data_IF_218344206186
#
_entry.id   IF_218344206186
#
_cell.length_a   1.000
_cell.length_b   1.000
_cell.length_c   1.000
_cell.angle_alpha   90.00
_cell.angle_beta   90.00
_cell.angle_gamma   90.00
#
_symmetry.space_group_name_H-M   'P 1'
#
loop_
_entity.id
_entity.type
_entity.pdbx_description
1 polymer ?
#
# COMPACT_ATOMS: atom_id res chain seq x y z
N UNK A 1 -38.02 80.60 75.48
CA UNK A 1 -36.41 80.07 75.60
C UNK A 1 -36.95 78.25 75.86
N UNK A 2 -36.66 77.90 75.01
CA UNK A 2 -36.50 76.46 74.42
C UNK A 2 -36.20 75.69 73.59
N UNK A 3 -35.07 75.22 73.85
CA UNK A 3 -34.44 74.46 72.42
C UNK A 3 -35.30 73.02 72.31
N UNK A 4 -35.54 72.79 71.02
CA UNK A 4 -36.23 71.41 70.74
C UNK A 4 -34.91 71.16 69.59
N UNK A 5 -34.66 69.70 69.91
CA UNK A 5 -34.08 68.68 69.63
C UNK A 5 -34.82 67.49 68.99
N UNK A 6 -33.77 68.13 67.62
CA UNK A 6 -33.96 67.04 66.39
C UNK A 6 -33.14 65.51 66.10
N UNK A 7 -34.13 64.39 66.51
CA UNK A 7 -33.12 63.13 65.79
C UNK A 7 -33.26 62.93 64.68
N UNK A 8 -31.97 62.97 64.56
CA UNK A 8 -31.88 61.87 62.68
C UNK A 8 -32.44 60.69 62.94
N UNK A 9 -32.99 60.30 62.16
CA UNK A 9 -33.56 58.57 61.21
C UNK A 9 -32.35 58.55 60.57
N UNK A 10 -31.24 57.93 60.84
CA UNK A 10 -30.85 57.13 59.85
C UNK A 10 -31.82 55.93 59.14
N UNK A 11 -31.84 56.46 57.39
CA UNK A 11 -32.05 55.40 56.54
C UNK A 11 -31.16 54.23 56.12
N UNK A 12 -31.07 52.97 56.19
CA UNK A 12 -30.16 52.00 55.96
C UNK A 12 -30.83 51.51 54.92
N UNK A 13 -30.25 52.07 53.64
CA UNK A 13 -30.65 51.52 52.29
C UNK A 13 -30.05 49.95 51.80
N UNK A 14 -30.92 49.00 52.05
CA UNK A 14 -29.71 47.53 51.64
C UNK A 14 -29.96 47.42 50.11
N UNK A 15 -28.57 47.54 49.70
CA UNK A 15 -28.33 47.16 48.09
C UNK A 15 -28.58 45.61 48.54
N UNK A 16 -29.17 44.98 48.18
CA UNK A 16 -29.48 43.71 47.37
C UNK A 16 -28.67 43.52 46.20
N UNK A 17 -27.40 42.57 46.02
CA UNK A 17 -26.66 42.85 45.17
C UNK A 17 -26.89 41.29 44.58
N UNK A 18 -27.80 41.28 43.71
CA UNK A 18 -27.90 40.23 42.54
C UNK A 18 -26.59 39.39 42.03
N UNK A 19 -26.50 38.59 42.20
CA UNK A 19 -25.24 37.64 41.52
C UNK A 19 -25.76 36.96 40.55
N UNK A 20 -25.79 37.76 39.08
CA UNK A 20 -25.73 37.15 37.55
C UNK A 20 -24.57 35.95 37.74
N UNK A 21 -25.25 35.40 37.61
CA UNK A 21 -24.27 33.45 37.54
C UNK A 21 -24.16 33.23 36.00
N UNK A 22 -23.58 33.91 35.38
CA UNK A 22 -23.60 34.06 33.59
C UNK A 22 -22.61 32.37 33.90
N UNK A 23 -23.87 31.09 33.32
CA UNK A 23 -23.01 30.03 32.98
C UNK A 23 -22.49 30.17 31.93
N UNK A 24 -21.23 29.93 31.71
CA UNK A 24 -20.70 29.80 30.21
C UNK A 24 -20.68 28.50 30.22
N UNK A 25 -21.20 28.37 29.35
CA UNK A 25 -21.28 26.97 28.36
C UNK A 25 -20.24 27.05 27.17
N UNK A 26 -18.90 26.58 28.27
CA UNK A 26 -17.54 26.13 26.93
C UNK A 26 -18.43 24.35 26.32
N UNK A 27 -19.19 25.05 25.17
CA UNK A 27 -19.15 23.97 24.08
C UNK A 27 -17.51 23.73 23.61
N UNK A 28 -17.37 22.19 24.04
CA UNK A 28 -16.09 21.88 23.63
C UNK A 28 -16.50 21.68 21.96
N UNK A 29 -16.11 22.78 21.09
CA UNK A 29 -15.85 22.30 19.35
C UNK A 29 -15.19 21.07 19.23
N UNK A 30 -15.77 19.85 19.01
CA UNK A 30 -15.59 18.78 18.18
C UNK A 30 -14.16 18.79 17.82
N UNK A 31 -12.92 19.00 17.60
CA UNK A 31 -11.83 19.12 16.37
C UNK A 31 -12.45 18.53 15.34
N UNK A 32 -11.98 19.34 14.47
CA UNK A 32 -12.57 18.91 12.97
C UNK A 32 -11.64 17.67 12.43
N UNK A 33 -11.69 17.16 12.18
CA UNK A 33 -11.18 15.79 11.49
C UNK A 33 -11.43 15.42 10.06
N UNK A 34 -9.80 15.67 9.23
CA UNK A 34 -9.64 15.32 8.11
C UNK A 34 -10.66 13.70 7.65
N UNK A 35 -11.47 13.73 6.72
CA UNK A 35 -11.75 12.36 5.99
C UNK A 35 -10.62 11.92 4.84
N UNK A 36 -9.91 11.45 5.27
CA UNK A 36 -9.19 11.58 4.19
C UNK A 36 -8.77 9.61 3.67
N UNK A 37 -9.01 9.80 2.04
CA UNK A 37 -8.78 7.98 1.40
C UNK A 37 -7.78 7.56 2.27
N UNK A 38 -7.90 6.03 1.74
CA UNK A 38 -6.55 5.45 1.91
C UNK A 38 -6.24 4.28 0.76
N UNK A 39 -5.54 4.68 -0.03
CA UNK A 39 -5.04 3.94 -1.18
C UNK A 39 -4.43 2.60 -1.32
N UNK A 40 -4.97 1.60 -1.11
CA UNK A 40 -4.22 0.23 -0.97
C UNK A 40 -4.79 -0.61 -2.81
N UNK A 41 -2.95 -0.47 -3.07
CA UNK A 41 -2.71 -1.58 -4.30
C UNK A 41 -3.04 -3.32 -3.70
N UNK A 42 -3.83 -3.79 -4.69
CA UNK A 42 -4.10 -5.24 -4.28
C UNK A 42 -2.88 -5.74 -5.58
N UNK A 43 -2.56 -7.62 -4.96
CA UNK A 43 -1.76 -8.13 -6.15
C UNK A 43 -1.81 -8.25 -7.19
N UNK A 44 -1.37 -7.77 -8.22
CA UNK A 44 -1.37 -8.11 -9.75
C UNK A 44 -2.32 -9.32 -10.12
N UNK A 45 -3.61 -9.52 -10.95
CA UNK A 45 -3.78 -10.68 -11.48
C UNK A 45 -3.90 -11.04 -12.66
N UNK A 46 -4.37 -11.85 -13.36
CA UNK A 46 -4.50 -12.44 -14.64
C UNK A 46 -3.04 -11.87 -15.64
N UNK A 47 -1.53 -12.93 -14.45
CA UNK A 47 -0.55 -12.15 -15.16
C UNK A 47 -0.35 -13.12 -16.70
N UNK A 48 0.24 -12.96 -17.82
CA UNK A 48 0.25 -13.72 -18.68
C UNK A 48 1.40 -13.05 -19.66
N UNK A 49 2.56 -13.97 -20.21
CA UNK A 49 3.59 -13.72 -20.76
C UNK A 49 2.94 -13.97 -22.59
N UNK A 50 3.48 -13.25 -23.43
CA UNK A 50 3.75 -13.35 -24.65
C UNK A 50 4.59 -13.27 -25.57
N UNK A 51 5.16 -13.88 -26.24
CA UNK A 51 5.92 -13.43 -27.20
C UNK A 51 5.60 -13.49 -28.73
N UNK A 52 5.63 -12.20 -29.38
CA UNK A 52 5.57 -12.18 -30.87
C UNK A 52 6.29 -12.55 -31.73
N UNK A 53 5.99 -12.97 -33.39
CA UNK A 53 6.60 -12.96 -34.03
C UNK A 53 8.00 -12.76 -34.60
N UNK A 54 8.21 -11.33 -34.05
CA UNK A 54 9.39 -10.31 -34.00
C UNK A 54 10.31 -10.80 -32.47
N UNK A 55 10.12 -11.63 -31.84
CA UNK A 55 10.60 -11.97 -30.43
C UNK A 55 10.36 -10.47 -29.42
N UNK A 56 9.58 -9.61 -29.62
CA UNK A 56 8.79 -9.13 -28.30
C UNK A 56 8.28 -9.72 -27.15
N UNK A 57 8.60 -9.99 -25.94
CA UNK A 57 8.17 -10.51 -25.33
C UNK A 57 7.17 -9.76 -24.11
N UNK A 58 5.99 -9.76 -24.22
CA UNK A 58 5.29 -8.70 -23.02
C UNK A 58 4.76 -9.50 -22.04
N UNK A 59 5.03 -8.77 -20.44
CA UNK A 59 3.95 -9.58 -19.40
C UNK A 59 2.89 -8.31 -19.27
N UNK A 60 2.04 -9.37 -19.69
CA UNK A 60 0.65 -8.39 -19.03
C UNK A 60 0.36 -8.64 -17.91
N UNK A 61 -0.95 -7.69 -17.33
CA UNK A 61 -1.56 -7.90 -15.88
C UNK A 61 -2.60 -6.98 -15.88
N UNK A 62 -3.33 -7.68 -15.00
CA UNK A 62 -4.95 -6.54 -14.09
C UNK A 62 -4.19 -6.28 -12.59
N UNK A 63 -4.89 -4.82 -12.80
CA UNK A 63 -4.71 -3.94 -10.97
C UNK A 63 -5.56 -3.57 -11.21
N UNK A 64 -5.25 -3.54 -9.32
CA UNK A 64 -7.22 -3.11 -8.65
C UNK A 64 -6.37 -2.06 -7.42
N UNK A 65 -7.03 -0.70 -7.37
CA UNK A 65 -6.72 -0.08 -6.33
C UNK A 65 -7.96 -0.01 -5.34
N UNK A 66 -8.06 0.04 -3.92
CA UNK A 66 -9.34 0.32 -3.33
C UNK A 66 -8.79 1.10 -2.15
N UNK A 67 -9.75 2.04 -2.09
CA UNK A 67 -9.83 3.10 -1.05
C UNK A 67 -10.57 2.32 0.54
N UNK A 68 -9.86 2.21 1.40
CA UNK A 68 -10.15 1.55 2.74
C UNK A 68 -10.19 3.03 3.75
N UNK A 69 -10.05 4.45 3.29
CA UNK A 69 -10.12 5.59 4.05
C UNK A 69 -11.15 5.78 4.93
N UNK A 70 -11.31 6.80 5.59
CA UNK A 70 -12.16 7.80 6.46
C UNK A 70 -13.55 8.53 4.91
N UNK A 71 -12.60 9.05 3.99
CA UNK A 71 -13.27 9.69 2.99
C UNK A 71 -13.18 9.44 1.44
N UNK A 72 -13.91 9.54 0.29
CA UNK A 72 -13.21 9.65 -0.33
C UNK A 72 -12.09 9.83 -1.18
N UNK A 73 -11.39 9.24 -2.29
CA UNK A 73 -10.43 10.18 -3.59
C UNK A 73 -11.36 11.01 -3.84
N UNK A 74 -11.20 12.02 -3.92
CA UNK A 74 -11.92 13.17 -4.98
C UNK A 74 -10.75 14.08 -5.44
N UNK A 75 -11.18 13.98 -6.71
CA UNK A 75 -10.17 14.73 -7.97
C UNK A 75 -10.92 16.21 -8.52
N UNK A 76 -11.14 16.78 -7.81
CA UNK A 76 -12.03 17.86 -9.25
C UNK A 76 -10.82 19.03 -9.95
N UNK A 77 -11.14 19.28 -10.77
CA UNK A 77 -10.26 19.95 -12.08
C UNK A 77 -10.75 21.69 -11.81
N UNK A 78 -9.53 21.79 -11.75
CA UNK A 78 -9.96 23.38 -11.81
C UNK A 78 -9.24 23.97 -13.16
N UNK A 79 -8.31 25.19 -12.92
CA UNK A 79 -8.23 25.81 -14.47
C UNK A 79 -6.98 25.04 -15.07
N UNK A 80 -7.10 25.50 -16.63
CA UNK A 80 -6.14 24.88 -17.25
C UNK A 80 -5.06 25.48 -17.46
N UNK A 81 -3.89 24.74 -17.15
CA UNK A 81 -2.19 24.99 -16.81
C UNK A 81 -2.15 25.73 -18.09
N UNK A 82 -1.31 27.25 -18.10
CA UNK A 82 -0.84 28.13 -19.07
C UNK A 82 0.48 26.82 -20.18
N UNK A 83 0.21 26.58 -21.01
CA UNK A 83 1.60 26.24 -22.09
C UNK A 83 1.55 24.71 -22.33
N UNK A 84 0.89 23.91 -21.39
CA UNK A 84 0.75 22.46 -21.42
C UNK A 84 -0.32 21.98 -22.06
N UNK A 85 -1.93 22.53 -21.85
CA UNK A 85 -3.08 22.66 -21.83
C UNK A 85 -3.44 21.40 -20.79
N UNK A 86 -3.40 21.11 -19.52
CA UNK A 86 -3.55 19.95 -18.82
C UNK A 86 -4.74 20.60 -17.72
N UNK A 87 -5.56 19.87 -17.12
CA UNK A 87 -6.03 20.98 -16.28
C UNK A 87 -5.60 20.52 -14.85
N UNK A 88 -5.17 21.31 -14.08
CA UNK A 88 -4.65 21.40 -12.77
C UNK A 88 -5.99 20.65 -12.15
N UNK A 89 -5.48 19.76 -10.80
CA UNK A 89 -6.34 18.65 -10.27
C UNK A 89 -6.41 19.06 -8.75
N UNK A 90 -6.79 19.25 -7.71
CA UNK A 90 -7.23 19.60 -6.48
C UNK A 90 -8.08 18.10 -6.10
N UNK A 91 -7.17 17.53 -4.69
CA UNK A 91 -8.15 16.78 -4.39
C UNK A 91 -8.74 17.53 -3.17
N UNK A 92 -10.04 17.02 -3.41
CA UNK A 92 -10.98 17.60 -2.14
C UNK A 92 -10.96 16.48 -0.73
N UNK A 93 -10.54 17.43 0.26
CA UNK A 93 -10.62 16.48 1.71
C UNK A 93 -11.55 16.63 2.53
N UNK A 94 -12.62 15.97 2.58
CA UNK A 94 -13.91 16.49 3.32
C UNK A 94 -13.47 16.70 4.84
N UNK A 95 -13.98 17.30 5.64
CA UNK A 95 -14.29 17.22 7.21
C UNK A 95 -15.20 16.60 7.63
N UNK A 96 -14.90 16.66 9.23
CA UNK A 96 -16.11 16.09 10.17
C UNK A 96 -17.33 17.24 10.48
N UNK A 97 -16.82 18.39 9.87
CA UNK A 97 -17.22 19.60 10.26
C UNK A 97 -17.01 20.96 9.24
N UNK A 98 -17.48 21.70 8.84
CA UNK A 98 -17.16 22.71 8.03
C UNK A 98 -16.81 22.85 6.82
N UNK A 99 -16.21 23.20 5.49
CA UNK A 99 -15.95 23.01 4.22
C UNK A 99 -15.36 22.28 4.20
N UNK A 100 -14.76 21.68 2.76
CA UNK A 100 -13.81 20.47 2.52
C UNK A 100 -12.28 21.47 2.66
N UNK A 101 -11.16 21.08 2.63
CA UNK A 101 -10.14 21.41 1.88
C UNK A 101 -9.76 20.90 0.27
N UNK A 102 -9.04 21.86 -0.24
CA UNK A 102 -8.94 21.93 -1.81
C UNK A 102 -7.05 21.89 -2.13
N UNK A 103 -6.68 20.54 -1.79
CA UNK A 103 -5.18 20.27 -1.98
C UNK A 103 -4.55 19.97 -3.38
N UNK A 104 -3.60 20.91 -3.90
CA UNK A 104 -2.91 20.65 -5.29
C UNK A 104 -2.33 19.13 -5.42
N UNK A 105 -3.60 18.87 -6.15
CA UNK A 105 -2.69 16.91 -6.19
C UNK A 105 -2.43 16.59 -7.86
N UNK A 106 -1.87 17.54 -8.66
CA UNK A 106 -1.55 16.96 -10.08
C UNK A 106 -2.53 17.55 -10.96
N UNK A 107 -2.46 16.66 -12.22
CA UNK A 107 -3.21 17.18 -13.26
C UNK A 107 -4.09 16.11 -13.99
N UNK A 108 -4.98 16.70 -14.41
CA UNK A 108 -5.66 15.56 -15.93
C UNK A 108 -5.24 15.73 -17.17
N UNK A 109 -5.25 14.92 -17.92
CA UNK A 109 -4.63 15.39 -19.08
C UNK A 109 -5.69 14.58 -20.23
N UNK A 110 -6.13 14.64 -21.19
CA UNK A 110 -6.86 14.31 -22.19
C UNK A 110 -6.13 13.17 -23.32
N UNK A 111 -6.38 12.03 -22.72
CA UNK A 111 -6.14 10.27 -23.80
C UNK A 111 -6.58 10.12 -25.05
N UNK A 112 -6.36 10.79 -26.23
CA UNK A 112 -6.61 11.24 -27.45
C UNK A 112 -7.79 9.58 -28.34
N UNK A 113 -6.63 8.45 -27.27
CA UNK A 113 -6.85 7.35 -27.93
C UNK A 113 -7.84 6.27 -27.13
N UNK A 114 -8.67 6.95 -26.23
CA UNK A 114 -9.69 6.35 -25.18
C UNK A 114 -10.97 7.76 -25.19
N UNK A 115 -10.86 8.63 -25.53
CA UNK A 115 -11.80 10.09 -25.88
C UNK A 115 -11.79 10.24 -24.19
N UNK A 116 -11.57 10.32 -23.25
CA UNK A 116 -11.74 10.80 -21.69
C UNK A 116 -10.58 11.70 -21.07
N UNK A 117 -10.32 11.78 -19.88
CA UNK A 117 -9.61 12.00 -19.09
C UNK A 117 -8.68 11.55 -18.27
N UNK A 118 -7.49 11.57 -17.91
CA UNK A 118 -6.72 10.80 -17.52
C UNK A 118 -5.82 11.74 -15.71
N UNK A 119 -5.75 11.05 -14.83
CA UNK A 119 -5.21 11.45 -13.74
C UNK A 119 -3.78 11.03 -13.71
N UNK A 120 -2.91 12.11 -13.85
CA UNK A 120 -1.68 11.75 -14.06
C UNK A 120 -0.83 11.10 -12.65
N UNK A 121 0.34 10.39 -12.96
CA UNK A 121 1.10 9.94 -12.09
C UNK A 121 0.72 9.47 -10.73
N UNK A 122 -0.63 8.67 -11.19
CA UNK A 122 -1.35 7.71 -10.09
C UNK A 122 -0.85 6.86 -9.74
N UNK A 123 -0.42 5.68 -10.70
CA UNK A 123 0.54 4.94 -10.50
C UNK A 123 1.67 4.57 -11.11
N UNK A 124 2.47 3.52 -10.52
CA UNK A 124 3.89 3.03 -11.40
C UNK A 124 4.14 1.59 -11.00
N UNK A 125 4.46 1.05 -11.99
CA UNK A 125 4.75 -0.77 -12.46
C UNK A 125 5.82 -0.75 -12.53
N UNK A 126 6.97 -1.78 -11.99
CA UNK A 126 8.09 -2.31 -11.88
C UNK A 126 7.91 -3.64 -11.60
N UNK A 127 9.05 -4.15 -12.77
CA UNK A 127 9.33 -5.76 -12.57
C UNK A 127 10.61 -5.46 -12.13
N UNK A 128 10.82 -6.47 -11.25
CA UNK A 128 12.81 -6.34 -10.79
C UNK A 128 12.75 -8.26 -10.57
N UNK A 129 14.64 -8.44 -11.25
CA UNK A 129 14.95 -9.33 -10.78
C UNK A 129 15.09 -9.77 -9.19
N UNK A 130 14.71 -11.68 -8.59
CA UNK A 130 14.95 -11.16 -7.40
C UNK A 130 16.13 -12.68 -7.51
N UNK A 131 15.35 -13.95 -8.22
CA UNK A 131 16.35 -14.66 -8.85
C UNK A 131 16.01 -14.81 -10.32
N UNK A 132 16.99 -14.25 -11.18
CA UNK A 132 16.99 -14.07 -12.69
C UNK A 132 18.48 -13.43 -12.78
N UNK A 133 19.80 -14.87 -12.75
CA UNK A 133 20.50 -13.81 -13.85
C UNK A 133 20.32 -13.40 -14.73
N UNK A 134 21.11 -12.52 -15.22
CA UNK A 134 20.81 -12.04 -16.83
C UNK A 134 19.44 -11.18 -16.59
N UNK A 135 18.86 -10.79 -15.99
CA UNK A 135 17.60 -10.36 -15.71
C UNK A 135 17.67 -9.19 -15.41
N UNK A 136 17.05 -7.72 -16.06
CA UNK A 136 17.06 -6.14 -15.23
C UNK A 136 15.89 -6.09 -14.69
N UNK A 137 15.68 -4.89 -14.07
CA UNK A 137 14.63 -4.35 -13.84
C UNK A 137 13.71 -3.56 -14.67
N UNK A 138 12.21 -3.91 -14.80
CA UNK A 138 11.81 -2.94 -16.05
C UNK A 138 10.47 -2.25 -15.40
N UNK A 139 10.12 -0.81 -15.91
CA UNK A 139 9.34 -0.33 -15.23
C UNK A 139 7.96 -0.41 -16.25
N UNK A 140 6.94 -0.25 -16.38
CA UNK A 140 5.82 -0.10 -16.96
C UNK A 140 5.68 1.61 -17.64
N UNK A 141 4.93 1.55 -19.07
CA UNK A 141 4.90 3.26 -19.26
C UNK A 141 3.77 3.50 -19.00
N UNK A 142 2.99 3.14 -18.67
CA UNK A 142 1.46 3.29 -18.19
C UNK A 142 1.67 4.28 -16.55
N UNK A 143 1.31 5.40 -16.30
CA UNK A 143 1.75 6.15 -15.24
C UNK A 143 -0.17 6.97 -14.83
N UNK A 144 -0.89 7.07 -15.90
CA UNK A 144 -1.95 7.70 -15.91
C UNK A 144 -3.30 7.10 -16.33
N UNK A 145 -4.43 7.25 -15.63
CA UNK A 145 -5.09 6.28 -15.47
C UNK A 145 -6.40 7.49 -14.89
N UNK A 146 -7.89 7.04 -15.45
CA UNK A 146 -8.50 7.43 -15.18
C UNK A 146 -9.68 6.83 -13.55
N UNK A 147 -9.83 7.47 -12.95
CA UNK A 147 -10.16 7.32 -11.02
C UNK A 147 -11.87 7.03 -11.23
N UNK A 148 -12.14 5.67 -10.78
CA UNK A 148 -13.57 5.60 -10.73
C UNK A 148 -13.83 4.19 -9.91
N UNK A 149 -15.59 3.95 -9.29
CA UNK A 149 -15.75 2.82 -8.74
C UNK A 149 -16.29 2.16 -9.71
N UNK A 150 -15.02 1.18 -9.82
CA UNK A 150 -15.54 -0.20 -11.23
C UNK A 150 -15.57 -1.21 -10.04
N UNK A 151 -15.52 -1.59 -8.80
CA UNK A 151 -15.79 -2.64 -8.60
C UNK A 151 -16.02 -2.58 -6.79
N UNK A 152 -16.94 -3.23 -5.80
CA UNK A 152 -17.35 -2.90 -4.40
C UNK A 152 -16.17 -3.82 -4.10
N UNK A 153 -15.93 -3.85 -2.47
CA UNK A 153 -14.31 -3.86 -1.63
C UNK A 153 -15.23 -5.08 -0.60
N UNK A 154 -14.82 -3.23 0.21
CA UNK A 154 -15.84 -3.06 1.38
C UNK A 154 -16.75 -2.54 1.69
N UNK A 155 -17.88 -2.67 1.43
CA UNK A 155 -19.18 -1.70 1.58
C UNK A 155 -19.46 -1.48 3.06
N UNK A 156 -19.11 -2.41 3.75
CA UNK A 156 -19.22 -2.27 5.54
C UNK A 156 -18.33 -1.48 5.92
N UNK A 157 -17.76 -0.78 5.72
CA UNK A 157 -16.98 0.78 5.82
C UNK A 157 -17.23 1.79 6.46
N UNK A 158 -17.50 2.33 6.99
CA UNK A 158 -18.25 3.79 7.63
C UNK A 158 -18.46 5.07 6.48
N UNK A 159 -19.55 5.03 5.88
CA UNK A 159 -19.24 6.06 4.73
C UNK A 159 -19.57 5.29 3.01
N UNK A 160 -18.93 3.90 3.54
CA UNK A 160 -19.09 3.15 2.04
C UNK A 160 -20.60 3.41 1.41
N UNK A 161 -20.65 4.38 0.14
CA UNK A 161 -21.69 4.15 -0.85
C UNK A 161 -22.27 2.85 -1.13
N UNK A 162 -23.45 2.06 -1.20
CA UNK A 162 -24.01 1.00 -1.80
C UNK A 162 -23.97 0.67 -2.92
N UNK A 163 -23.58 2.27 -3.68
CA UNK A 163 -23.61 2.34 -5.61
C UNK A 163 -22.94 2.98 -5.52
N UNK A 164 -22.00 2.29 -6.51
CA UNK A 164 -20.96 3.75 -7.48
C UNK A 164 -21.16 4.91 -7.85
N UNK A 165 -20.23 5.88 -7.01
CA UNK A 165 -20.47 7.08 -6.97
C UNK A 165 -19.82 7.85 -8.19
N UNK A 166 -18.76 7.11 -8.46
CA UNK A 166 -17.36 8.21 -9.45
C UNK A 166 -17.90 7.04 -10.76
N UNK A 167 -18.61 7.26 -11.12
CA UNK A 167 -18.73 6.63 -12.99
C UNK A 167 -18.46 6.83 -14.15
N UNK A 168 -17.67 7.26 -14.23
CA UNK A 168 -16.78 8.78 -15.38
C UNK A 168 -15.72 9.24 -15.70
N UNK A 169 -15.17 8.91 -16.53
CA UNK A 169 -13.91 9.28 -16.76
C UNK A 169 -13.76 11.11 -17.19
N UNK A 170 -14.86 11.60 -16.21
CA UNK A 170 -14.83 13.26 -16.08
C UNK A 170 -14.16 13.95 -16.55
N UNK A 171 -14.07 15.34 -17.38
CA UNK A 171 -13.35 16.38 -17.55
C UNK A 171 -13.10 16.87 -15.74
N UNK A 172 -14.24 17.26 -15.18
CA UNK A 172 -14.24 18.12 -13.95
C UNK A 172 -13.99 17.21 -12.74
N UNK A 173 -14.19 16.10 -12.98
CA UNK A 173 -14.56 15.23 -11.53
C UNK A 173 -14.25 13.69 -11.82
N UNK A 174 -13.67 13.16 -10.81
CA UNK A 174 -12.95 12.05 -11.00
C UNK A 174 -12.79 11.27 -9.31
N UNK A 175 -12.92 10.15 -8.99
CA UNK A 175 -12.57 9.79 -7.29
C UNK A 175 -12.63 8.32 -7.61
N UNK A 176 -12.55 8.11 -6.33
CA UNK A 176 -13.21 6.48 -5.83
C UNK A 176 -13.68 6.60 -4.38
N UNK A 177 -14.65 6.26 -4.42
CA UNK A 177 -15.56 6.11 -3.05
C UNK A 177 -14.80 4.91 -1.99
N UNK A 178 -15.49 5.62 -0.60
CA UNK A 178 -14.87 4.14 0.64
C UNK A 178 -15.39 3.00 -0.10
N UNK A 179 -14.75 2.33 0.34
CA UNK A 179 -14.87 0.63 -0.10
C UNK A 179 -15.13 0.32 -1.48
N UNK A 180 -14.72 1.29 -2.10
CA UNK A 180 -14.74 1.02 -3.57
C UNK A 180 -13.60 0.66 -4.04
N UNK A 181 -13.11 0.10 -5.72
CA UNK A 181 -12.00 -0.01 -5.71
C UNK A 181 -12.24 0.13 -7.90
N UNK A 182 -11.46 0.78 -8.32
CA UNK A 182 -10.70 1.18 -9.63
C UNK A 182 -10.01 -0.16 -10.06
N UNK A 183 -10.56 -0.98 -11.26
CA UNK A 183 -9.57 -2.37 -11.47
C UNK A 183 -9.41 -1.99 -13.06
N UNK A 184 -8.69 -2.35 -13.54
CA UNK A 184 -7.74 -2.54 -14.89
C UNK A 184 -7.83 -3.78 -15.44
N UNK A 185 -8.27 -4.59 -16.33
CA UNK A 185 -7.93 -5.32 -16.63
C UNK A 185 -6.71 -5.94 -17.36
N UNK A 186 -6.06 -6.87 -17.46
CA UNK A 186 -4.83 -7.08 -18.05
C UNK A 186 -5.19 -6.81 -19.41
N UNK A 187 -6.35 -6.94 -19.93
CA UNK A 187 -6.54 -6.86 -21.65
C UNK A 187 -6.37 -5.29 -22.27
N UNK A 188 -6.20 -4.10 -21.01
CA UNK A 188 -6.58 -2.93 -21.11
C UNK A 188 -5.35 -2.11 -22.00
N UNK A 189 -5.25 -1.14 -22.59
CA UNK A 189 -3.87 -0.52 -22.79
C UNK A 189 -2.94 -0.20 -22.02
N UNK A 190 -1.73 -0.32 -21.81
CA UNK A 190 -0.78 -0.18 -20.96
C UNK A 190 -0.60 -0.88 -19.83
N UNK A 191 -1.44 -2.31 -19.69
CA UNK A 191 -1.32 -3.08 -18.45
C UNK A 191 -0.35 -4.07 -18.42
N UNK A 192 1.01 -3.74 -19.33
CA UNK A 192 1.73 -4.37 -19.83
C UNK A 192 2.93 -3.58 -19.51
N UNK A 193 4.35 -4.72 -19.14
CA UNK A 193 5.56 -4.28 -19.11
C UNK A 193 6.44 -5.28 -20.11
N UNK A 194 7.21 -4.60 -21.00
CA UNK A 194 8.39 -4.93 -21.85
C UNK A 194 9.02 -5.94 -20.68
N UNK A 195 9.22 -7.39 -21.41
CA UNK A 195 10.61 -8.52 -20.97
C UNK A 195 11.20 -8.96 -21.84
N UNK A 196 11.34 -8.43 -23.00
CA UNK A 196 12.03 -8.56 -24.21
C UNK A 196 13.35 -8.37 -23.87
N UNK A 197 14.20 -9.78 -24.04
CA UNK A 197 15.78 -9.51 -23.55
C UNK A 197 15.90 -9.95 -22.47
N UNK A 198 15.17 -10.18 -21.65
CA UNK A 198 14.88 -10.16 -19.72
C UNK A 198 15.39 -12.09 -19.96
N UNK A 199 16.11 -12.69 -18.76
CA UNK A 199 16.48 -14.09 -18.72
C UNK A 199 15.26 -14.49 -18.16
N UNK A 200 14.87 -16.01 -18.11
CA UNK A 200 13.95 -16.61 -17.22
C UNK A 200 14.00 -16.13 -15.72
N UNK A 201 13.47 -16.57 -14.87
CA UNK A 201 13.75 -16.08 -13.75
C UNK A 201 12.79 -16.03 -12.65
N UNK A 202 12.86 -15.86 -11.20
CA UNK A 202 12.19 -15.44 -10.47
C UNK A 202 11.59 -13.73 -10.50
N UNK A 203 11.06 -12.86 -10.50
CA UNK A 203 10.73 -11.38 -10.63
C UNK A 203 9.39 -11.41 -9.57
N UNK A 204 9.65 -9.92 -9.02
CA UNK A 204 8.94 -9.17 -8.48
C UNK A 204 8.08 -8.38 -9.32
N UNK A 205 6.65 -8.44 -9.26
CA UNK A 205 5.97 -7.06 -9.84
C UNK A 205 5.65 -6.49 -8.85
N UNK A 206 5.70 -5.55 -8.91
CA UNK A 206 5.19 -4.05 -8.10
C UNK A 206 4.27 -3.34 -8.94
N UNK A 207 3.84 -3.01 -7.35
CA UNK A 207 2.61 -1.85 -7.91
C UNK A 207 2.45 -0.80 -6.79
N UNK A 208 2.81 0.66 -7.24
CA UNK A 208 3.07 1.36 -6.61
C UNK A 208 1.85 2.47 -7.40
N UNK A 209 0.82 3.19 -5.75
CA UNK A 209 -0.13 3.51 -6.08
C UNK A 209 0.74 4.90 -5.40
N UNK A 210 0.22 6.62 -6.00
CA UNK A 210 0.55 7.45 -5.81
C UNK A 210 2.44 7.91 -5.51
N UNK A 211 2.89 7.38 -6.45
CA UNK A 211 4.71 7.45 -6.47
C UNK A 211 5.26 8.57 -6.00
N UNK A 212 4.21 10.21 -6.88
CA UNK A 212 5.10 11.45 -6.31
C UNK A 212 4.67 11.31 -5.07
N UNK A 213 3.78 10.99 -4.36
CA UNK A 213 3.30 11.54 -2.98
C UNK A 213 2.52 12.75 -2.64
N UNK A 214 1.66 13.03 -4.46
CA UNK A 214 1.32 14.08 -4.75
C UNK A 214 -0.78 14.42 -3.69
N UNK A 215 -0.99 13.24 -3.04
CA UNK A 215 -2.46 12.88 -2.81
C UNK A 215 -2.31 12.51 -1.27
N UNK A 216 -2.95 13.27 -0.31
CA UNK A 216 -2.90 13.38 1.19
C UNK A 216 -3.54 12.43 1.68
N UNK A 217 -3.07 11.15 2.27
CA UNK A 217 -3.83 9.75 2.80
C UNK A 217 -3.99 9.80 4.36
N UNK A 218 -4.43 8.18 4.50
CA UNK A 218 -4.64 8.37 6.11
C UNK A 218 -3.42 7.71 6.39
N UNK A 219 -2.81 6.76 5.52
CA UNK A 219 -1.26 6.18 5.64
C UNK A 219 -1.10 5.98 4.22
N UNK A 220 0.91 6.63 4.25
CA UNK A 220 1.17 6.85 3.03
C UNK A 220 1.71 5.39 2.58
N UNK A 221 2.08 4.41 3.65
CA UNK A 221 3.08 3.06 3.87
C UNK A 221 2.62 2.09 3.47
N UNK A 222 0.53 2.04 2.81
CA UNK A 222 0.41 0.37 2.04
C UNK A 222 0.20 0.67 1.03
N UNK A 223 0.61 1.99 -0.13
CA UNK A 223 0.68 2.04 -1.36
C UNK A 223 1.42 1.84 -2.40
N UNK A 224 1.97 0.53 -1.55
CA UNK A 224 2.90 -0.66 -2.13
C UNK A 224 2.27 -1.92 -2.44
N UNK A 225 2.03 -2.40 -3.48
CA UNK A 225 1.76 -4.52 -3.28
C UNK A 225 2.45 -4.76 -3.97
N UNK A 226 3.30 -6.24 -4.31
CA UNK A 226 3.83 -7.11 -5.01
C UNK A 226 3.51 -8.28 -5.22
N UNK A 227 3.94 -8.48 -6.47
CA UNK A 227 3.68 -10.25 -6.70
C UNK A 227 4.72 -10.97 -6.77
N UNK A 228 5.06 -12.04 -6.32
CA UNK A 228 6.29 -12.87 -6.82
C UNK A 228 5.97 -13.81 -7.86
N UNK A 229 6.58 -13.92 -8.98
CA UNK A 229 6.13 -14.20 -10.20
C UNK A 229 7.51 -15.26 -11.18
N UNK A 230 7.18 -16.63 -11.02
CA UNK A 230 8.23 -17.53 -12.09
C UNK A 230 7.56 -17.13 -13.44
N UNK A 231 8.66 -16.87 -14.40
CA UNK A 231 8.66 -16.26 -16.07
C UNK A 231 9.50 -16.95 -16.52
N UNK A 232 8.99 -17.48 -17.15
CA UNK A 232 10.26 -18.39 -18.70
C UNK A 232 8.81 -18.26 -19.73
N UNK A 233 9.78 -17.55 -20.76
CA UNK A 233 10.08 -17.90 -22.52
C UNK A 233 9.30 -19.35 -22.95
N UNK A 234 8.81 -18.98 -24.28
CA UNK A 234 7.59 -17.83 -24.55
C UNK A 234 6.69 -17.51 -23.82
N UNK A 235 6.23 -18.17 -22.79
CA UNK A 235 4.76 -17.50 -22.63
C UNK A 235 4.21 -18.53 -21.42
N UNK A 236 5.22 -18.90 -20.79
CA UNK A 236 4.97 -19.01 -18.77
C UNK A 236 5.15 -18.80 -17.86
N UNK A 237 4.01 -17.81 -17.07
CA UNK A 237 4.17 -17.14 -15.88
C UNK A 237 3.66 -17.72 -15.09
N UNK A 238 4.16 -18.40 -13.37
CA UNK A 238 3.07 -18.98 -12.32
C UNK A 238 3.49 -18.28 -11.24
N UNK A 239 2.53 -17.60 -10.81
CA UNK A 239 2.64 -16.90 -9.41
C UNK A 239 2.86 -17.47 -8.68
N UNK A 240 3.88 -17.31 -7.70
CA UNK A 240 4.42 -17.68 -6.82
C UNK A 240 3.84 -17.54 -5.35
N UNK A 241 3.57 -16.18 -5.15
CA UNK A 241 2.92 -15.38 -4.12
C UNK A 241 2.41 -14.28 -4.18
N UNK A 242 0.84 -13.83 -4.33
CA UNK A 242 0.04 -13.13 -4.29
C UNK A 242 -0.32 -12.54 -3.45
N UNK A 243 0.23 -12.46 -2.30
CA UNK A 243 -0.40 -11.94 -0.72
C UNK A 243 -0.53 -10.46 -0.95
N UNK A 244 0.47 -9.80 -1.91
CA UNK A 244 0.38 -8.35 -1.64
C UNK A 244 2.06 -7.64 -1.35
N UNK A 245 3.17 -8.83 -0.07
CA UNK A 245 3.50 -8.78 0.18
C UNK A 245 5.40 -8.40 -0.86
N UNK A 246 5.80 -7.29 -0.31
CA UNK A 246 6.89 -7.00 -1.09
C UNK A 246 8.25 -7.47 -0.33
N UNK A 247 8.06 -8.37 0.33
CA UNK A 247 9.61 -9.44 0.70
C UNK A 247 9.64 -10.37 0.23
N UNK A 248 10.43 -11.14 -0.66
CA UNK A 248 10.48 -12.66 -0.56
C UNK A 248 11.55 -13.11 -0.67
N UNK A 249 11.50 -14.23 -0.21
CA UNK A 249 13.11 -15.25 -0.18
C UNK A 249 13.46 -15.79 -1.58
N UNK A 250 14.43 -15.85 -2.12
CA UNK A 250 15.22 -16.60 -3.70
C UNK A 250 15.71 -17.64 -2.75
N UNK A 251 16.36 -17.86 -1.90
CA UNK A 251 17.30 -18.82 -1.19
C UNK A 251 17.68 -19.08 0.27
N UNK A 252 18.09 -19.95 0.80
CA UNK A 252 19.15 -20.27 1.89
C UNK A 252 19.90 -21.36 1.83
N UNK A 253 20.95 -20.98 1.82
CA UNK A 253 22.57 -21.64 2.10
C UNK A 253 23.42 -21.45 3.48
N UNK A 254 23.76 -22.62 3.92
CA UNK A 254 23.39 -24.10 3.73
C UNK A 254 21.66 -24.24 3.84
N UNK A 255 20.86 -24.86 3.00
CA UNK A 255 19.52 -25.34 3.05
C UNK A 255 19.11 -26.77 3.95
N UNK A 256 20.38 -26.87 4.80
CA UNK A 256 19.78 -28.08 5.92
C UNK A 256 20.80 -27.81 6.90
N UNK A 257 20.09 -28.50 8.27
CA UNK A 257 21.19 -28.82 9.37
C UNK A 257 20.69 -29.90 9.96
N UNK A 258 21.00 -30.48 10.74
CA UNK A 258 21.53 -31.76 11.63
C UNK A 258 20.37 -31.39 12.90
N UNK A 259 19.48 -32.26 13.14
CA UNK A 259 19.01 -32.51 14.99
C UNK A 259 20.38 -32.26 15.52
N UNK A 260 19.48 -31.39 16.97
CA UNK A 260 21.12 -30.99 17.95
C UNK A 260 21.60 -30.03 16.92
N UNK A 261 21.95 -29.32 16.05
CA UNK A 261 23.06 -28.89 15.63
C UNK A 261 22.35 -27.03 14.92
N UNK A 262 23.57 -26.16 15.31
CA UNK A 262 23.72 -24.66 14.71
C UNK A 262 24.14 -24.51 13.19
N UNK A 263 23.93 -23.95 12.38
CA UNK A 263 24.57 -23.62 10.94
C UNK A 263 24.58 -22.49 11.15
N UNK A 264 25.77 -21.72 10.66
CA UNK A 264 25.31 -20.15 9.43
C UNK A 264 24.26 -20.54 8.48
N UNK A 265 23.76 -19.10 7.86
CA UNK A 265 22.85 -19.51 6.65
C UNK A 265 23.09 -18.24 6.46
N UNK A 266 23.03 -17.81 4.84
CA UNK A 266 23.03 -16.79 4.27
C UNK A 266 21.68 -17.22 3.21
N UNK A 267 20.98 -15.99 4.08
CA UNK A 267 18.91 -15.91 2.82
C UNK A 267 19.48 -14.58 2.16
N UNK A 268 19.07 -15.07 0.88
CA UNK A 268 18.98 -13.97 -0.58
C UNK A 268 17.48 -13.90 -0.54
N UNK A 269 17.33 -12.42 -1.01
CA UNK A 269 16.03 -12.53 -1.89
C UNK A 269 16.20 -10.93 -1.96
N UNK A 270 14.58 -10.42 -1.79
CA UNK A 270 14.16 -8.56 -2.03
C UNK A 270 13.25 -8.50 -1.21
N UNK A 271 13.88 -6.98 -1.07
CA UNK A 271 12.51 -6.14 -0.19
C UNK A 271 12.71 -6.56 1.45
N UNK A 272 14.15 -7.13 2.01
CA UNK A 272 14.64 -7.28 3.03
C UNK A 272 14.64 -5.79 4.41
N UNK A 273 14.11 -5.52 5.17
CA UNK A 273 14.12 -4.60 6.21
C UNK A 273 14.75 -4.64 7.06
N UNK A 274 15.62 -3.57 7.73
CA UNK A 274 16.79 -3.65 8.70
C UNK A 274 15.58 -4.21 10.05
N UNK A 275 16.22 -5.06 10.89
CA UNK A 275 16.02 -5.78 12.02
C UNK A 275 14.24 -6.58 11.55
N UNK A 276 14.28 -7.08 10.54
CA UNK A 276 13.15 -7.96 9.86
C UNK A 276 13.47 -9.79 10.63
N UNK A 277 13.06 -10.20 10.96
CA UNK A 277 13.36 -11.28 11.60
C UNK A 277 13.38 -12.85 10.51
N UNK A 278 13.97 -13.88 10.74
CA UNK A 278 13.84 -15.29 10.25
C UNK A 278 12.74 -15.99 11.21
N UNK A 279 12.02 -16.99 10.26
CA UNK A 279 11.23 -17.93 10.86
C UNK A 279 10.96 -19.52 9.66
N UNK A 280 10.78 -19.80 10.70
CA UNK A 280 10.63 -21.24 10.07
C UNK A 280 8.89 -21.81 10.18
N UNK A 281 7.94 -22.20 8.78
CA UNK A 281 6.66 -22.55 9.03
C UNK A 281 6.42 -23.56 8.40
N UNK A 282 5.01 -23.89 8.31
CA UNK A 282 4.43 -24.99 7.30
C UNK A 282 5.47 -26.62 7.45
N UNK A 283 6.03 -26.86 8.35
CA UNK A 283 7.20 -28.08 8.80
C UNK A 283 6.35 -29.00 9.65
N UNK A 284 6.69 -30.14 9.95
CA UNK A 284 6.95 -30.93 10.55
C UNK A 284 7.94 -31.40 11.90
N UNK A 285 7.81 -31.75 12.89
CA UNK A 285 9.09 -31.93 13.62
C UNK A 285 9.70 -31.38 14.37
N UNK A 286 11.15 -31.33 14.58
CA UNK A 286 11.84 -30.31 15.37
C UNK A 286 12.30 -28.96 14.33
N UNK A 287 11.50 -27.66 15.00
CA UNK A 287 11.47 -26.43 14.09
C UNK A 287 12.93 -25.72 14.38
N UNK A 288 13.17 -25.48 13.15
CA UNK A 288 14.38 -24.15 13.34
C UNK A 288 14.40 -23.48 14.36
N UNK A 289 15.83 -22.99 14.55
CA UNK A 289 15.12 -21.43 14.99
C UNK A 289 15.88 -20.30 14.67
N UNK A 290 15.87 -19.18 14.08
CA UNK A 290 16.83 -18.04 13.76
C UNK A 290 17.30 -17.63 15.01
N UNK A 291 18.65 -17.30 14.94
CA UNK A 291 19.19 -16.08 16.02
C UNK A 291 20.42 -15.31 15.24
N UNK A 292 20.76 -14.17 15.80
CA UNK A 292 21.57 -13.54 15.65
C UNK A 292 21.70 -13.07 13.93
N UNK A 293 20.38 -12.44 13.81
CA UNK A 293 19.70 -12.44 12.14
C UNK A 293 20.29 -10.75 12.15
N UNK A 294 21.12 -10.76 10.93
CA UNK A 294 22.21 -9.22 10.21
C UNK A 294 21.93 -9.03 8.60
N UNK A 295 20.88 -8.09 8.71
CA UNK A 295 20.92 -7.48 7.20
C UNK A 295 22.66 -7.17 6.50
N UNK A 296 23.14 -7.97 5.76
CA UNK A 296 24.44 -7.64 5.44
C UNK A 296 24.45 -7.04 3.81
N UNK A 297 23.87 -7.24 3.36
CA UNK A 297 23.31 -6.06 2.04
C UNK A 297 21.95 -6.06 1.71
N UNK A 298 22.11 -4.72 1.57
CA UNK A 298 20.12 -4.30 1.20
C UNK A 298 20.50 -3.69 -0.29
N UNK A 299 20.09 -3.87 -1.50
CA UNK A 299 20.62 -3.49 -2.76
C UNK A 299 19.54 -3.51 -4.01
N UNK A 300 19.23 -3.02 -4.32
CA UNK A 300 18.10 -2.30 -5.47
C UNK A 300 17.53 -4.10 -6.48
N UNK A 301 18.44 -5.26 -6.52
CA UNK A 301 18.66 -6.32 -6.82
C UNK A 301 18.95 -7.71 -6.09
N UNK A 302 19.30 -7.84 -4.73
CA UNK A 302 19.67 -8.71 -4.17
C UNK A 302 19.76 -8.05 -2.59
N UNK A 303 19.04 -8.74 -1.74
CA UNK A 303 19.26 -8.57 -0.32
C UNK A 303 19.98 -9.69 0.08
N UNK A 304 20.96 -9.48 1.15
CA UNK A 304 20.96 -10.74 1.93
C UNK A 304 21.57 -10.35 3.76
N UNK A 305 20.61 -11.51 3.67
CA UNK A 305 20.98 -12.03 5.62
C UNK A 305 21.30 -12.57 6.01
N UNK A 306 22.41 -12.73 7.52
CA UNK A 306 23.26 -13.51 7.53
C UNK A 306 22.15 -14.13 9.00
N UNK A 307 22.11 -15.37 9.18
CA UNK A 307 21.51 -15.56 10.90
C UNK A 307 22.31 -17.27 11.52
N UNK A 308 22.17 -17.40 12.74
CA UNK A 308 22.37 -18.63 13.01
C UNK A 308 21.19 -19.27 13.07
N UNK A 309 21.19 -20.93 12.17
CA UNK A 309 19.74 -21.67 12.56
C UNK A 309 19.95 -22.42 13.41
N UNK A 310 19.25 -22.94 14.58
CA UNK A 310 19.89 -24.10 15.37
C UNK A 310 18.18 -25.17 14.92
N UNK A 311 18.82 -25.74 15.09
CA UNK A 311 17.84 -27.30 15.16
C UNK A 311 17.61 -27.85 16.31
N UNK A 312 16.61 -27.17 17.30
CA UNK A 312 16.55 -28.34 18.51
C UNK A 312 16.74 -30.02 18.50
N UNK A 313 17.28 -30.73 19.38
CA UNK A 313 17.46 -31.67 20.00
C UNK A 313 16.20 -32.32 19.69
N UNK A 314 15.59 -33.06 19.10
CA UNK A 314 14.47 -33.83 19.24
C UNK A 314 13.89 -35.54 18.12
N UNK A 315 14.43 -36.67 19.16
CA UNK A 315 14.13 -37.78 18.37
C UNK A 315 13.08 -37.49 17.28
N UNK A 316 13.27 -37.88 15.66
CA UNK A 316 12.86 -37.93 14.54
C UNK A 316 12.32 -39.20 14.09
N UNK A 317 11.17 -39.52 13.88
CA UNK A 317 10.83 -40.99 13.41
C UNK A 317 10.42 -40.26 11.86
N UNK A 318 10.87 -41.38 10.52
CA UNK A 318 10.04 -40.86 9.63
C UNK A 318 10.89 -40.05 8.47
N UNK A 319 10.50 -39.61 7.53
CA UNK A 319 11.55 -39.03 6.56
C UNK A 319 11.59 -37.68 7.47
N UNK A 320 13.21 -36.72 6.97
CA UNK A 320 13.80 -35.66 6.97
C UNK A 320 12.38 -34.73 6.73
N UNK A 321 12.12 -33.36 7.95
CA UNK A 321 10.71 -32.48 7.46
C UNK A 321 11.76 -31.80 7.12
N UNK A 322 10.91 -30.86 6.04
CA UNK A 322 11.32 -29.58 5.59
C UNK A 322 10.46 -28.73 5.85
N UNK A 323 10.75 -27.55 5.58
CA UNK A 323 10.18 -26.18 6.51
C UNK A 323 10.47 -24.63 5.33
N UNK A 324 9.05 -24.74 5.50
CA UNK A 324 9.23 -22.63 4.82
C UNK A 324 10.00 -22.11 5.31
N UNK A 325 10.83 -20.78 4.50
CA UNK A 325 11.30 -19.98 4.88
C UNK A 325 10.86 -18.47 4.61
N UNK A 326 10.48 -17.84 5.91
CA UNK A 326 10.53 -16.40 5.96
C UNK A 326 11.22 -15.81 6.30
N UNK A 327 11.40 -14.30 5.52
CA UNK A 327 11.86 -13.33 6.64
C UNK A 327 10.83 -11.80 6.78
N UNK A 328 10.59 -11.20 7.98
CA UNK A 328 9.55 -10.45 8.28
C UNK A 328 8.19 -11.40 8.31
N UNK A 329 7.40 -10.28 7.48
CA UNK A 329 6.18 -10.46 7.06
C UNK A 329 5.88 -11.07 5.12
N UNK A 330 7.10 -11.11 4.86
CA UNK A 330 7.20 -11.32 3.54
C UNK A 330 6.91 -12.48 3.16
N UNK A 331 7.00 -12.74 1.67
CA UNK A 331 6.87 -13.86 0.86
C UNK A 331 7.88 -15.03 1.30
N UNK A 332 7.16 -16.13 0.89
CA UNK A 332 7.62 -17.75 1.45
C UNK A 332 8.74 -18.24 0.59
N UNK A 333 9.80 -18.71 0.60
CA UNK A 333 10.58 -19.90 0.12
C UNK A 333 9.72 -20.78 0.46
N UNK A 334 8.93 -21.41 -0.42
CA UNK A 334 8.33 -23.08 0.10
C UNK A 334 9.77 -24.06 0.36
N UNK A 335 9.48 -25.10 1.53
CA UNK A 335 10.40 -26.08 1.27
C UNK A 335 12.00 -25.67 1.67
N UNK A 336 12.18 -24.47 1.83
CA UNK A 336 13.37 -24.04 1.64
C UNK A 336 14.84 -24.58 2.67
N UNK A 337 14.40 -25.14 3.95
CA UNK A 337 15.31 -25.89 4.73
C UNK A 337 14.81 -27.13 5.28
N UNK A 338 16.02 -27.88 5.18
CA UNK A 338 15.65 -29.47 5.65
C UNK A 338 16.28 -30.03 7.17
N UNK A 339 15.68 -30.55 7.47
CA UNK A 339 15.97 -31.07 9.11
C UNK A 339 16.71 -32.21 8.54
N UNK A 340 17.64 -32.72 8.75
CA UNK A 340 18.40 -33.80 8.61
C UNK A 340 18.47 -34.31 10.12
N UNK A 341 19.00 -35.58 9.95
CA UNK A 341 19.03 -36.55 10.87
C UNK A 341 20.62 -36.83 11.60
#
# INVERSE_FOLDING_TARGET
MGKSSMTQRSLARRLSAAIVCVLSFAGTAAAQTALRPNLIPLGAFNTTLSTDAGGRSTLRFGTTTWNSGAGPLELAAGEVETGSGKLRVYQVVYQTSGPPQLLFAGAFEYHPAHDHMHFNDYALYMLQPVNAPGGSSRTGVKTTFCIMDSAPINLSLPGAPRSPFYIRCGRDLQGMSVGWADTYGAELAGQEIDFTGDADGIYQLKIEVDPKKLLVETNENDNLSCVLLSIRKPGTVTVLDSSGNCSAVASITPNSARVGTSVQVTITGYGFTPGAGVSFDSGSGPRPVASNVQLTSNTDSVDQITATVTVPYKKQAGRDPVWNVRVGSGGVLSNGFRVTR
#
